data_IF_300488260812
#
_entry.id   IF_300488260812
#
_cell.length_a   1.000
_cell.length_b   1.000
_cell.length_c   1.000
_cell.angle_alpha   90.00
_cell.angle_beta   90.00
_cell.angle_gamma   90.00
#
_symmetry.space_group_name_H-M   'P 1'
#
loop_
_entity.id
_entity.type
_entity.pdbx_description
1 polymer ?
#
# COMPACT_ATOMS: atom_id res chain seq x y z
N UNK A 1 -13.91 6.56 53.71
CA UNK A 1 -14.35 7.60 52.27
C UNK A 1 -14.35 7.04 51.31
N UNK A 2 -14.93 7.53 50.09
CA UNK A 2 -15.92 6.80 49.01
C UNK A 2 -15.77 7.81 47.77
N UNK A 3 -14.97 7.75 46.86
CA UNK A 3 -15.76 8.06 45.87
C UNK A 3 -16.11 7.78 44.78
N UNK A 4 -17.41 8.64 43.88
CA UNK A 4 -18.43 8.39 42.77
C UNK A 4 -18.33 9.15 41.76
N UNK A 5 -17.67 8.83 40.39
CA UNK A 5 -17.76 10.09 39.58
C UNK A 5 -19.31 9.57 38.91
N UNK A 6 -19.96 10.30 38.35
CA UNK A 6 -21.00 10.74 37.73
C UNK A 6 -20.95 11.27 36.82
N UNK A 7 -20.69 10.56 35.18
CA UNK A 7 -20.59 12.11 33.92
C UNK A 7 -21.34 12.81 33.20
N UNK A 8 -22.77 12.24 33.60
CA UNK A 8 -23.91 12.77 32.77
C UNK A 8 -23.89 12.49 31.66
N UNK A 9 -23.83 11.15 31.45
CA UNK A 9 -24.15 10.69 30.01
C UNK A 9 -24.79 9.44 30.15
N UNK A 10 -25.08 9.20 31.52
CA UNK A 10 -25.88 7.90 31.40
C UNK A 10 -25.32 6.56 31.95
N UNK A 11 -24.05 6.53 31.87
CA UNK A 11 -23.12 5.57 31.80
C UNK A 11 -22.79 5.66 33.10
N UNK A 12 -22.89 4.29 33.84
CA UNK A 12 -22.11 4.16 34.91
C UNK A 12 -21.41 4.67 35.79
N UNK A 13 -21.36 4.70 36.99
CA UNK A 13 -20.74 5.46 37.71
C UNK A 13 -18.76 4.84 38.03
N UNK A 14 -18.04 5.56 38.03
CA UNK A 14 -16.61 5.24 38.33
C UNK A 14 -16.20 5.30 40.01
N UNK A 15 -15.31 4.31 40.43
CA UNK A 15 -15.06 5.01 41.68
C UNK A 15 -13.12 5.42 42.17
N UNK A 16 -13.31 5.94 42.85
CA UNK A 16 -11.86 6.04 43.16
C UNK A 16 -11.57 7.42 43.14
N UNK A 17 -10.20 7.92 43.77
CA UNK A 17 -9.72 9.59 43.69
C UNK A 17 -9.73 10.01 42.75
N UNK A 18 -9.49 8.82 41.30
CA UNK A 18 -9.15 9.73 40.12
C UNK A 18 -10.39 8.71 39.34
N UNK A 19 -10.64 9.30 38.13
CA UNK A 19 -11.61 8.34 36.86
C UNK A 19 -11.14 9.00 35.21
N UNK A 20 -11.07 8.07 34.56
CA UNK A 20 -11.39 8.40 33.28
C UNK A 20 -12.54 7.74 32.38
N UNK A 21 -13.10 8.75 31.66
CA UNK A 21 -14.33 7.95 30.75
C UNK A 21 -14.09 8.67 29.62
N UNK A 22 -15.02 8.52 28.78
CA UNK A 22 -15.18 8.33 27.16
C UNK A 22 -16.38 8.65 26.83
N UNK A 23 -16.69 9.91 26.43
CA UNK A 23 -17.78 10.28 25.78
C UNK A 23 -18.05 9.78 24.16
N UNK A 24 -18.91 8.72 23.88
CA UNK A 24 -19.00 8.79 23.00
C UNK A 24 -20.08 9.24 22.04
N UNK A 25 -20.50 10.32 22.20
CA UNK A 25 -22.00 11.18 21.75
C UNK A 25 -21.74 12.26 21.64
N UNK A 26 -21.64 13.26 21.00
CA UNK A 26 -21.43 14.96 20.85
C UNK A 26 -22.87 15.43 21.78
N UNK A 27 -22.71 16.42 22.35
CA UNK A 27 -23.24 16.82 23.33
C UNK A 27 -22.75 17.54 24.65
N UNK A 28 -23.62 18.17 25.26
CA UNK A 28 -23.11 19.09 26.53
C UNK A 28 -23.31 17.59 28.23
N UNK A 29 -22.51 17.44 28.66
CA UNK A 29 -22.88 16.69 29.69
C UNK A 29 -22.06 17.53 31.15
N UNK A 30 -22.59 16.69 32.12
CA UNK A 30 -21.97 17.83 33.56
C UNK A 30 -21.76 16.68 34.42
N UNK A 31 -20.19 16.36 34.52
CA UNK A 31 -19.74 15.28 35.13
C UNK A 31 -19.53 15.73 36.81
N UNK A 32 -20.08 15.21 37.62
CA UNK A 32 -19.73 15.12 39.40
C UNK A 32 -19.27 14.03 39.86
N UNK A 33 -18.40 14.52 41.31
CA UNK A 33 -17.74 13.56 42.08
C UNK A 33 -18.43 14.01 43.32
N UNK A 34 -19.13 12.17 44.19
CA UNK A 34 -19.26 12.53 45.08
C UNK A 34 -18.72 11.76 46.14
N UNK A 35 -18.61 12.52 47.24
CA UNK A 35 -17.21 11.83 48.11
C UNK A 35 -18.04 11.85 49.46
N UNK A 36 -18.47 9.96 50.12
CA UNK A 36 -19.09 9.64 51.06
C UNK A 36 -18.20 9.52 52.27
N UNK A 37 -18.16 10.00 53.54
CA UNK A 37 -17.05 9.81 54.48
C UNK A 37 -17.97 8.62 55.98
N UNK A 38 -17.81 8.61 56.94
CA UNK A 38 -18.82 8.24 58.38
C UNK A 38 -19.07 9.63 58.78
N UNK A 39 -18.90 10.74 58.21
CA UNK A 39 -19.57 12.32 58.86
C UNK A 39 -20.27 12.47 57.77
N UNK A 40 -20.34 11.93 56.71
CA UNK A 40 -21.61 12.16 55.40
C UNK A 40 -21.29 11.95 54.01
N UNK A 41 -22.49 12.58 53.27
CA UNK A 41 -21.52 13.07 51.42
C UNK A 41 -22.18 14.14 50.90
N UNK A 42 -20.69 14.66 50.77
CA UNK A 42 -20.41 15.83 49.63
C UNK A 42 -20.22 15.83 48.34
N UNK A 43 -21.58 16.87 47.53
CA UNK A 43 -20.95 16.62 45.85
C UNK A 43 -20.36 17.95 45.52
N UNK A 44 -19.43 18.09 44.50
CA UNK A 44 -18.85 18.80 44.04
C UNK A 44 -19.88 19.80 42.91
N UNK A 45 -19.55 20.77 42.63
CA UNK A 45 -20.05 21.29 41.80
C UNK A 45 -19.85 20.67 40.64
N UNK A 46 -20.53 20.74 39.24
CA UNK A 46 -20.93 20.00 38.22
C UNK A 46 -19.93 20.47 37.10
N UNK A 47 -18.96 19.98 36.69
CA UNK A 47 -17.91 20.22 35.39
C UNK A 47 -18.68 20.11 33.77
N UNK A 48 -19.04 21.34 32.99
CA UNK A 48 -19.52 21.04 32.18
C UNK A 48 -18.33 20.42 30.88
N UNK A 49 -19.15 19.82 30.04
CA UNK A 49 -18.08 18.73 29.00
C UNK A 49 -18.70 19.28 28.18
N UNK A 50 -18.14 19.80 26.79
CA UNK A 50 -18.97 19.98 25.73
C UNK A 50 -18.16 19.17 24.83
N UNK A 51 -18.84 17.64 24.30
CA UNK A 51 -18.17 16.76 22.79
C UNK A 51 -18.66 17.93 21.62
N UNK A 52 -18.02 17.86 20.89
CA UNK A 52 -18.03 18.53 19.62
C UNK A 52 -18.16 17.67 18.36
N UNK A 53 -19.05 18.08 17.25
CA UNK A 53 -18.27 16.46 16.18
C UNK A 53 -17.20 17.42 16.07
N UNK A 54 -16.40 15.78 15.43
CA UNK A 54 -15.42 15.80 14.76
C UNK A 54 -15.27 16.15 12.78
N UNK A 55 -14.76 17.50 12.88
CA UNK A 55 -15.67 17.60 11.14
C UNK A 55 -14.25 16.33 10.34
N UNK A 56 -13.78 15.90 10.67
CA UNK A 56 -12.59 14.76 10.29
C UNK A 56 -13.09 13.54 10.58
N UNK A 57 -14.19 13.32 10.80
CA UNK A 57 -14.06 11.26 11.92
C UNK A 57 -13.56 10.94 11.20
N UNK A 58 -12.76 9.73 11.92
CA UNK A 58 -12.13 8.65 11.67
C UNK A 58 -12.06 7.25 12.34
N UNK A 59 -11.87 6.63 11.50
CA UNK A 59 -11.80 5.19 11.89
C UNK A 59 -10.45 4.68 12.61
N UNK A 60 -10.24 3.73 13.52
CA UNK A 60 -8.92 3.43 13.59
C UNK A 60 -9.04 2.04 13.64
N UNK A 61 -7.89 1.48 12.98
CA UNK A 61 -7.37 -0.04 13.16
C UNK A 61 -5.95 -0.66 13.96
N UNK A 62 -6.11 -1.31 14.70
CA UNK A 62 -4.99 -2.02 15.37
C UNK A 62 -5.05 -3.27 15.39
N UNK A 63 -4.16 -4.29 15.61
CA UNK A 63 -4.34 -5.80 15.32
C UNK A 63 -4.93 -6.48 16.63
N UNK A 64 -4.65 -5.60 17.60
CA UNK A 64 -5.57 -6.22 18.97
C UNK A 64 -6.70 -5.35 18.74
N UNK A 65 -7.44 -5.46 18.14
CA UNK A 65 -8.59 -3.95 18.14
C UNK A 65 -10.02 -5.11 17.87
N UNK A 66 -10.81 -4.77 18.29
CA UNK A 66 -12.30 -5.53 18.51
C UNK A 66 -12.89 -5.81 16.84
N UNK A 67 -13.72 -6.63 17.29
CA UNK A 67 -14.51 -7.11 16.24
C UNK A 67 -16.32 -6.54 16.13
N UNK A 68 -16.71 -6.87 15.21
CA UNK A 68 -18.34 -5.89 15.25
C UNK A 68 -18.46 -4.78 14.56
N UNK A 69 -19.80 -4.28 14.48
CA UNK A 69 -20.17 -3.21 14.04
C UNK A 69 -19.51 -1.96 14.84
N UNK A 70 -19.58 -2.06 16.15
CA UNK A 70 -18.83 -0.85 17.26
C UNK A 70 -17.74 -0.82 16.98
N UNK A 71 -17.00 -1.49 16.86
CA UNK A 71 -15.75 -1.29 16.08
C UNK A 71 -15.34 0.01 15.56
N UNK A 72 -14.54 1.05 15.55
CA UNK A 72 -13.65 2.26 14.90
C UNK A 72 -13.26 3.51 15.71
N UNK A 73 -14.11 3.84 16.61
CA UNK A 73 -13.22 4.68 17.48
C UNK A 73 -11.93 4.56 18.01
N UNK A 74 -11.04 5.72 18.16
CA UNK A 74 -9.77 5.97 18.93
C UNK A 74 -9.72 4.72 19.99
N UNK A 75 -10.77 4.64 21.11
CA UNK A 75 -10.67 3.87 22.00
C UNK A 75 -11.38 2.24 22.17
N UNK A 76 -12.04 1.74 21.24
CA UNK A 76 -12.17 0.45 20.88
C UNK A 76 -11.98 0.28 19.10
N UNK A 77 -10.88 0.76 18.66
CA UNK A 77 -10.26 0.53 17.25
C UNK A 77 -10.64 -0.90 16.97
N UNK A 78 -11.02 -1.04 15.11
CA UNK A 78 -11.15 -2.18 14.39
C UNK A 78 -10.07 -3.08 14.65
N UNK A 79 -10.18 -4.83 14.74
CA UNK A 79 -9.39 -5.29 14.64
C UNK A 79 -8.81 -5.50 13.14
N UNK A 80 -9.13 -5.30 11.83
CA UNK A 80 -8.58 -5.36 10.51
C UNK A 80 -9.42 -4.55 10.02
N UNK A 81 -8.68 -4.08 8.59
CA UNK A 81 -9.13 -2.70 7.29
C UNK A 81 -10.35 -2.85 7.08
N UNK A 82 -10.24 -4.40 6.43
CA UNK A 82 -11.43 -4.95 5.78
C UNK A 82 -12.92 -4.90 6.41
N UNK A 83 -12.67 -4.42 7.98
CA UNK A 83 -14.01 -4.53 9.05
C UNK A 83 -14.32 -2.97 9.09
N UNK A 84 -12.99 -1.92 9.47
CA UNK A 84 -13.13 -0.58 9.45
C UNK A 84 -13.63 -0.11 8.19
N UNK A 85 -13.27 -0.60 6.75
CA UNK A 85 -13.60 -0.29 5.60
C UNK A 85 -15.11 -0.43 5.46
N UNK A 86 -15.87 -1.27 6.20
CA UNK A 86 -17.50 -2.04 6.23
C UNK A 86 -18.08 -1.00 7.27
N UNK A 87 -17.34 -0.83 8.06
CA UNK A 87 -17.98 -0.12 9.19
C UNK A 87 -18.05 1.72 8.74
N UNK A 88 -16.41 2.09 8.37
CA UNK A 88 -16.72 3.33 7.81
C UNK A 88 -17.66 3.79 6.74
N UNK A 89 -17.49 2.89 5.99
CA UNK A 89 -18.70 3.00 4.94
C UNK A 89 -20.24 3.43 4.98
N UNK A 90 -20.59 2.33 6.18
CA UNK A 90 -21.52 2.75 6.88
C UNK A 90 -22.29 3.80 7.65
N UNK A 91 -21.20 4.51 8.18
CA UNK A 91 -21.20 5.33 8.99
C UNK A 91 -20.98 6.91 8.29
N UNK A 92 -20.86 6.75 6.87
CA UNK A 92 -20.30 7.75 5.97
C UNK A 92 -19.12 8.57 6.49
N UNK A 93 -17.87 7.68 6.92
CA UNK A 93 -16.71 8.17 6.91
C UNK A 93 -16.02 7.89 6.40
N UNK A 94 -14.73 8.11 5.60
CA UNK A 94 -13.99 7.92 4.41
C UNK A 94 -12.51 8.15 4.94
N UNK A 95 -12.21 8.20 6.14
CA UNK A 95 -11.01 8.24 6.51
C UNK A 95 -10.31 7.08 7.69
N UNK A 96 -9.60 6.21 7.92
CA UNK A 96 -9.18 5.18 7.92
C UNK A 96 -7.60 5.53 8.56
N UNK A 97 -6.83 5.46 9.87
CA UNK A 97 -6.10 5.53 10.30
C UNK A 97 -5.97 4.07 10.78
N UNK A 98 -4.70 3.61 10.66
CA UNK A 98 -3.79 1.96 10.62
C UNK A 98 -2.75 1.97 11.12
N UNK A 99 -2.89 1.47 12.93
CA UNK A 99 -2.08 1.57 13.63
C UNK A 99 -0.99 0.52 13.05
N UNK A 100 0.66 0.17 13.83
CA UNK A 100 1.32 -0.70 13.41
C UNK A 100 0.81 -2.41 13.70
N UNK A 101 1.51 -2.89 12.80
CA UNK A 101 1.02 -3.98 12.82
C UNK A 101 0.96 -5.31 11.45
N UNK A 102 1.04 -6.41 11.67
CA UNK A 102 0.76 -7.08 10.50
C UNK A 102 -0.84 -7.05 10.32
N UNK A 103 -1.31 -7.19 8.68
CA UNK A 103 -2.64 -6.79 8.19
C UNK A 103 -2.37 -8.24 7.15
N UNK A 104 -3.71 -8.93 7.21
CA UNK A 104 -4.04 -9.47 6.00
C UNK A 104 -4.32 -8.21 4.75
N UNK A 105 -4.22 -8.79 3.56
CA UNK A 105 -5.06 -8.15 2.24
C UNK A 105 -6.53 -7.09 2.20
N UNK A 106 -6.05 -5.96 1.80
CA UNK A 106 -6.71 -5.39 1.30
C UNK A 106 -7.70 -5.21 -0.16
N UNK A 107 -8.85 -5.15 -0.35
CA UNK A 107 -9.45 -4.48 -0.80
C UNK A 107 -10.22 -3.57 -0.80
N UNK A 108 -9.28 -2.29 -1.24
CA UNK A 108 -9.94 -0.90 -1.12
C UNK A 108 -10.94 -0.63 -1.53
N UNK A 109 -12.16 -0.07 -0.59
CA UNK A 109 -13.58 0.53 -1.02
C UNK A 109 -13.00 2.01 -1.92
N UNK A 110 -14.27 2.28 -2.53
CA UNK A 110 -14.27 3.93 -3.65
C UNK A 110 -14.37 4.51 -2.58
N UNK A 111 -14.07 5.72 -2.67
CA UNK A 111 -14.59 7.09 -1.58
C UNK A 111 -13.42 6.94 -0.10
N UNK A 112 -12.44 6.03 -0.17
CA UNK A 112 -11.73 5.79 1.00
C UNK A 112 -10.49 6.11 1.29
N UNK A 113 -9.75 6.83 2.54
CA UNK A 113 -8.44 7.15 2.66
C UNK A 113 -7.93 6.41 3.90
N UNK A 114 -6.64 5.76 3.19
CA UNK A 114 -6.39 4.68 4.50
C UNK A 114 -5.00 5.07 4.83
N UNK A 115 -4.71 5.68 5.47
CA UNK A 115 -3.24 5.84 6.65
C UNK A 115 -2.64 5.02 7.52
N UNK A 116 -1.33 4.28 7.17
CA UNK A 116 -0.63 3.61 8.07
C UNK A 116 0.50 4.48 8.76
N UNK A 117 1.12 3.26 9.44
CA UNK A 117 2.50 4.07 9.83
C UNK A 117 2.29 4.83 10.62
N UNK A 118 1.15 4.40 11.53
CA UNK A 118 0.80 5.25 13.18
C UNK A 118 1.48 3.92 14.46
N UNK A 119 2.07 4.59 15.36
CA UNK A 119 2.09 3.71 16.78
C UNK A 119 1.35 2.83 17.49
N UNK A 120 1.17 2.20 17.71
CA UNK A 120 0.13 1.16 18.55
C UNK A 120 -0.88 1.88 18.89
N UNK A 121 -0.80 3.17 19.58
CA UNK A 121 -1.48 4.17 20.17
C UNK A 121 -1.56 5.36 19.58
N UNK A 122 -1.85 5.50 18.23
CA UNK A 122 -2.07 6.18 17.21
C UNK A 122 -1.18 7.78 17.69
N UNK A 123 -0.27 7.62 18.41
CA UNK A 123 0.09 9.41 19.10
C UNK A 123 0.81 9.60 17.92
N UNK A 124 1.37 9.30 16.98
CA UNK A 124 2.69 9.49 16.07
C UNK A 124 2.69 8.82 14.98
N UNK A 125 3.85 8.40 13.83
CA UNK A 125 4.33 8.26 12.70
C UNK A 125 5.66 7.40 13.34
N UNK A 126 5.36 6.02 13.78
CA UNK A 126 6.38 5.43 14.37
C UNK A 126 7.82 5.41 12.88
N UNK A 127 9.46 5.41 14.07
CA UNK A 127 10.70 5.62 13.34
C UNK A 127 10.92 4.89 12.07
N UNK A 128 10.00 3.19 12.00
CA UNK A 128 10.39 2.52 10.64
C UNK A 128 9.00 1.92 10.71
N UNK A 129 8.67 1.09 9.80
CA UNK A 129 8.15 0.72 8.60
C UNK A 129 7.00 -0.58 9.89
N UNK A 130 5.39 -0.20 10.63
CA UNK A 130 4.74 -0.65 11.32
C UNK A 130 3.90 -1.28 10.93
N UNK A 131 3.30 -0.53 10.01
CA UNK A 131 1.71 -0.79 9.25
C UNK A 131 2.67 -1.84 8.05
N UNK A 132 2.64 -3.53 8.00
CA UNK A 132 3.17 -4.01 7.05
C UNK A 132 1.42 -4.56 6.70
N UNK A 133 1.34 -5.16 5.42
CA UNK A 133 0.10 -5.69 4.11
C UNK A 133 0.26 -6.85 4.20
N UNK A 134 0.35 -7.79 4.10
CA UNK A 134 0.45 -9.34 3.36
C UNK A 134 -0.49 -9.79 2.35
N UNK A 135 -0.25 -10.08 1.19
CA UNK A 135 -1.22 -10.86 0.10
C UNK A 135 -1.49 -12.13 0.36
N UNK A 136 -1.95 -13.56 0.40
CA UNK A 136 -2.83 -14.36 0.73
C UNK A 136 -2.53 -15.30 -0.88
N UNK A 137 -1.71 -16.12 -0.99
CA UNK A 137 -1.31 -16.75 -2.12
C UNK A 137 -1.07 -16.85 -3.24
N UNK A 138 -2.36 -15.96 -4.00
CA UNK A 138 -2.29 -15.92 -5.70
C UNK A 138 -2.99 -13.96 -5.36
N UNK A 139 -3.77 -13.88 -4.09
CA UNK A 139 -3.75 -12.60 -4.25
C UNK A 139 -2.48 -11.70 -3.67
N UNK A 140 -2.78 -9.94 -4.60
CA UNK A 140 -2.21 -8.94 -4.08
C UNK A 140 -2.00 -8.79 -2.47
N UNK A 141 -1.08 -7.93 -2.01
CA UNK A 141 -1.44 -7.18 -0.58
C UNK A 141 -2.17 -6.55 -0.90
N UNK A 142 -2.31 -5.42 -1.81
CA UNK A 142 -3.41 -4.47 -1.86
C UNK A 142 -4.45 -4.76 -3.16
N UNK A 143 -5.67 -4.49 -3.68
CA UNK A 143 -6.49 -5.16 -4.77
C UNK A 143 -7.53 -3.91 -4.81
N UNK A 144 -7.19 -3.44 -6.35
CA UNK A 144 -7.56 -1.77 -6.49
C UNK A 144 -8.41 -2.41 -7.40
N UNK A 145 -9.74 -2.71 -7.40
CA UNK A 145 -10.58 -3.02 -8.81
C UNK A 145 -11.89 -1.92 -9.05
N UNK A 146 -11.95 -1.45 -10.27
CA UNK A 146 -13.63 -0.81 -10.24
C UNK A 146 -13.49 0.72 -8.87
N UNK A 147 -12.47 0.76 -8.34
CA UNK A 147 -12.71 1.69 -7.18
C UNK A 147 -12.14 3.35 -8.20
N UNK A 148 -12.82 4.23 -7.51
CA UNK A 148 -12.87 5.97 -7.30
C UNK A 148 -12.63 6.35 -6.52
N UNK A 149 -11.65 7.72 -6.88
CA UNK A 149 -11.15 8.38 -5.43
C UNK A 149 -10.84 8.40 -3.76
N UNK A 150 -10.18 6.63 -4.12
CA UNK A 150 -9.59 6.28 -2.32
C UNK A 150 -8.04 6.31 -2.62
N UNK A 151 -7.72 6.27 -1.98
CA UNK A 151 -5.98 7.09 -1.43
C UNK A 151 -5.62 5.70 -0.44
N UNK A 152 -4.29 5.37 -0.05
CA UNK A 152 -3.66 4.46 0.59
C UNK A 152 -1.93 5.08 0.81
N UNK A 153 -2.01 5.29 1.84
CA UNK A 153 -0.05 5.90 2.04
C UNK A 153 0.34 5.70 3.50
N UNK A 154 1.52 5.16 3.55
CA UNK A 154 1.58 5.13 4.83
C UNK A 154 2.12 3.61 5.29
N UNK A 155 1.63 2.86 4.29
CA UNK A 155 2.04 1.20 4.30
C UNK A 155 3.39 0.39 3.67
N UNK A 156 3.33 -1.01 4.33
CA UNK A 156 4.77 -1.57 3.44
C UNK A 156 3.52 -2.54 3.00
N UNK A 157 3.12 -2.66 1.72
CA UNK A 157 3.27 -3.82 0.59
C UNK A 157 3.59 -4.80 0.39
N UNK A 158 3.39 -5.70 0.90
CA UNK A 158 4.30 -6.62 0.57
C UNK A 158 3.36 -8.33 -0.53
N UNK A 159 3.96 -8.53 -1.45
CA UNK A 159 3.45 -9.37 -2.66
C UNK A 159 3.58 -10.84 -2.15
N UNK A 160 3.09 -11.66 -3.13
CA UNK A 160 3.04 -13.07 -2.68
C UNK A 160 3.99 -13.98 -3.78
N UNK A 161 5.06 -14.93 -2.98
CA UNK A 161 5.67 -15.85 -3.57
C UNK A 161 4.28 -17.03 -4.58
N UNK A 162 4.84 -16.94 -5.51
CA UNK A 162 3.88 -17.75 -6.52
C UNK A 162 5.34 -18.25 -7.72
N UNK A 163 4.58 -19.54 -8.31
CA UNK A 163 5.27 -20.27 -9.22
C UNK A 163 4.59 -20.14 -10.65
N UNK A 164 3.41 -19.39 -10.84
CA UNK A 164 3.27 -19.12 -11.77
C UNK A 164 1.80 -17.95 -11.80
N UNK A 165 1.81 -17.05 -13.13
CA UNK A 165 1.38 -15.62 -12.98
C UNK A 165 1.91 -14.71 -11.75
N UNK A 166 1.69 -13.67 -12.11
CA UNK A 166 1.87 -12.20 -11.83
C UNK A 166 2.12 -12.19 -10.11
N UNK A 167 3.32 -12.33 -9.79
CA UNK A 167 3.81 -12.32 -8.24
C UNK A 167 3.32 -10.26 -7.52
N UNK A 168 2.26 -10.14 -7.60
CA UNK A 168 2.46 -8.57 -7.12
C UNK A 168 1.36 -7.96 -5.95
N UNK A 169 2.48 -7.10 -5.49
CA UNK A 169 2.73 -6.20 -4.65
C UNK A 169 1.03 -5.60 -4.28
N UNK A 170 0.74 -4.23 -4.99
CA UNK A 170 -0.64 -3.98 -5.76
C UNK A 170 -1.22 -4.10 -6.90
N UNK A 171 -2.39 -4.18 -6.89
CA UNK A 171 -2.91 -4.63 -8.60
C UNK A 171 -3.91 -3.25 -8.36
N UNK A 172 -3.94 -2.39 -9.58
CA UNK A 172 -4.95 -1.11 -10.10
C UNK A 172 -5.58 -2.17 -11.14
N UNK A 173 -6.82 -2.43 -11.37
CA UNK A 173 -7.81 -3.13 -12.17
C UNK A 173 -9.03 -2.31 -12.36
N UNK A 174 -9.56 -3.06 -13.25
CA UNK A 174 -11.50 -2.74 -13.62
C UNK A 174 -11.46 -1.09 -13.82
N UNK A 175 -10.90 -0.32 -14.20
CA UNK A 175 -10.96 0.88 -14.50
C UNK A 175 -11.04 2.29 -13.58
N UNK A 176 -9.85 1.88 -12.74
CA UNK A 176 -10.26 2.67 -11.55
C UNK A 176 -9.49 3.69 -12.06
N UNK A 177 -10.08 4.88 -11.40
CA UNK A 177 -9.84 6.39 -11.36
C UNK A 177 -9.42 6.88 -9.97
N UNK A 178 -9.22 7.99 -9.72
CA UNK A 178 -8.60 9.03 -8.89
C UNK A 178 -8.24 8.53 -7.78
N UNK A 179 -6.86 7.29 -7.69
CA UNK A 179 -6.31 6.30 -7.05
C UNK A 179 -5.16 7.26 -6.81
N UNK A 180 -4.74 7.32 -5.25
CA UNK A 180 -3.60 7.84 -5.15
C UNK A 180 -2.51 6.57 -4.10
N UNK A 181 -1.42 6.10 -4.54
CA UNK A 181 -0.45 5.49 -3.76
C UNK A 181 0.39 6.04 -3.14
N UNK A 182 0.51 6.47 -1.85
CA UNK A 182 1.40 7.43 -0.94
C UNK A 182 0.89 8.52 -0.78
N UNK A 183 1.46 9.38 -0.28
CA UNK A 183 1.36 10.63 0.07
C UNK A 183 2.68 11.62 0.81
N UNK A 184 2.59 13.11 -0.27
CA UNK A 184 4.22 13.38 0.21
C UNK A 184 3.94 13.87 1.94
N UNK A 185 3.19 14.23 2.71
CA UNK A 185 2.68 14.34 4.00
C UNK A 185 3.17 13.44 4.80
N UNK A 186 2.57 12.18 4.33
CA UNK A 186 3.07 10.75 5.11
C UNK A 186 4.21 10.14 4.84
N UNK A 187 4.57 9.04 6.29
CA UNK A 187 5.06 8.28 5.67
C UNK A 187 5.55 7.64 4.27
N UNK A 188 6.45 7.25 3.86
CA UNK A 188 7.10 6.78 2.87
C UNK A 188 6.00 5.36 2.62
N UNK A 189 5.69 5.32 1.43
CA UNK A 189 4.96 3.64 1.20
C UNK A 189 5.53 3.34 0.69
N UNK A 190 6.01 1.88 1.27
CA UNK A 190 6.85 0.87 0.56
C UNK A 190 6.06 -0.42 0.09
N UNK A 191 6.72 -0.50 -1.28
CA UNK A 191 5.86 -1.90 -2.31
C UNK A 191 6.65 -2.55 -2.71
N UNK A 192 6.92 -3.74 -2.16
CA UNK A 192 7.53 -5.13 -2.70
C UNK A 192 6.44 -6.02 -3.52
N UNK A 193 7.16 -6.23 -4.88
CA UNK A 193 6.40 -7.19 -5.92
C UNK A 193 7.08 -8.69 -4.80
N UNK A 194 6.12 -9.58 -5.37
CA UNK A 194 5.95 -10.88 -4.53
C UNK A 194 7.25 -12.11 -4.96
N UNK A 195 7.73 -13.11 -5.26
CA UNK A 195 8.29 -13.96 -5.59
C UNK A 195 7.53 -15.14 -6.30
N UNK A 196 8.32 -14.70 -7.56
CA UNK A 196 7.49 -15.50 -9.21
C UNK A 196 7.89 -15.26 -10.51
N UNK A 197 7.47 -15.72 -11.03
CA UNK A 197 7.86 -15.37 -13.11
C UNK A 197 6.60 -13.76 -12.82
N UNK A 198 7.29 -12.75 -13.71
CA UNK A 198 6.98 -11.24 -13.60
C UNK A 198 6.63 -10.57 -12.68
N UNK A 199 7.40 -11.05 -10.94
CA UNK A 199 7.76 -10.18 -10.37
C UNK A 199 6.95 -8.69 -10.52
N UNK A 200 6.08 -7.93 -9.45
CA UNK A 200 5.83 -6.78 -9.83
C UNK A 200 5.36 -6.32 -9.12
N UNK A 201 6.39 -5.16 -8.64
CA UNK A 201 5.42 -3.93 -6.87
C UNK A 201 4.01 -3.50 -7.33
N UNK A 202 3.72 -2.52 -8.39
CA UNK A 202 2.78 -2.36 -8.71
C UNK A 202 2.31 -2.86 -10.47
N UNK A 203 0.76 -3.34 -10.37
CA UNK A 203 0.29 -3.48 -11.56
C UNK A 203 -0.79 -2.72 -11.80
N UNK A 204 -0.75 -2.24 -13.02
CA UNK A 204 -1.88 -1.29 -13.41
C UNK A 204 -2.40 -1.90 -14.82
N UNK A 205 -3.93 -2.13 -14.55
CA UNK A 205 -4.31 -2.54 -15.82
C UNK A 205 -5.78 -2.51 -15.84
N UNK A 206 -6.12 -2.65 -16.91
CA UNK A 206 -7.68 -2.31 -16.85
C UNK A 206 -8.52 -1.37 -17.67
N UNK A 207 -7.55 -0.48 -18.09
CA UNK A 207 -7.98 1.25 -18.61
C UNK A 207 -7.48 1.99 -17.16
N UNK A 208 -7.06 1.35 -15.95
CA UNK A 208 -6.78 2.29 -14.44
C UNK A 208 -6.17 2.96 -14.85
N UNK A 209 -5.97 4.29 -13.56
CA UNK A 209 -5.44 5.39 -13.60
C UNK A 209 -4.86 5.61 -12.04
N UNK A 210 -4.03 5.80 -12.04
CA UNK A 210 -2.90 5.68 -10.68
C UNK A 210 -2.18 7.03 -10.82
N UNK A 211 -2.10 7.54 -9.55
CA UNK A 211 -0.73 8.09 -8.74
C UNK A 211 0.04 7.84 -7.51
N UNK A 212 1.43 7.67 -8.47
CA UNK A 212 2.24 7.01 -6.83
C UNK A 212 2.95 8.50 -6.89
N UNK A 213 3.09 8.70 -5.58
CA UNK A 213 3.34 9.72 -4.56
C UNK A 213 4.17 9.41 -4.01
N UNK A 214 5.57 9.98 -3.21
CA UNK A 214 6.39 9.70 -2.05
C UNK A 214 6.60 8.33 -1.40
N UNK A 215 7.16 7.26 -2.76
CA UNK A 215 6.86 5.94 -2.79
C UNK A 215 8.14 5.21 -2.43
N UNK A 216 8.35 3.92 -2.20
CA UNK A 216 9.59 3.07 -2.58
C UNK A 216 9.38 1.71 -2.88
N UNK A 217 8.98 1.64 -4.37
CA UNK A 217 8.65 0.22 -5.36
C UNK A 217 9.61 -0.57 -5.64
N UNK A 218 9.91 -1.65 -5.27
CA UNK A 218 9.94 -2.71 -5.71
C UNK A 218 9.84 -3.93 -6.51
N UNK A 219 10.23 -4.58 -7.86
CA UNK A 219 9.45 -5.77 -8.29
C UNK A 219 9.66 -6.84 -7.81
N UNK A 220 9.77 -6.96 -6.52
CA UNK A 220 10.18 -8.50 -5.68
C UNK A 220 11.00 -9.24 -6.20
N UNK A 221 10.90 -10.34 -6.02
CA UNK A 221 12.21 -11.12 -6.54
C UNK A 221 11.29 -12.20 -7.66
N UNK A 222 12.11 -12.07 -8.90
CA UNK A 222 11.83 -13.21 -10.40
C UNK A 222 12.65 -14.59 -9.92
N UNK A 223 11.42 -15.47 -10.56
CA UNK A 223 11.87 -16.86 -10.64
C UNK A 223 11.45 -17.41 -11.58
N UNK A 224 11.90 -19.04 -12.08
CA UNK A 224 11.82 -19.37 -13.22
C UNK A 224 12.59 -19.04 -14.69
N UNK A 225 13.01 -19.48 -15.76
CA UNK A 225 13.51 -19.19 -16.72
C UNK A 225 12.54 -18.21 -17.78
N UNK A 226 13.26 -17.04 -18.09
CA UNK A 226 12.65 -16.06 -18.76
C UNK A 226 11.98 -15.25 -18.14
N UNK A 227 11.88 -14.90 -16.56
CA UNK A 227 11.25 -14.04 -16.16
C UNK A 227 11.60 -12.99 -16.36
N UNK A 228 11.11 -12.15 -15.97
CA UNK A 228 10.92 -10.13 -15.85
C UNK A 228 11.23 -10.18 -14.35
N UNK A 229 11.47 -8.71 -13.98
CA UNK A 229 10.98 -7.93 -12.90
C UNK A 229 9.95 -6.33 -12.95
N UNK A 230 9.05 -6.12 -12.67
CA UNK A 230 8.46 -4.73 -12.87
C UNK A 230 8.42 -3.97 -11.58
N UNK A 231 9.38 -3.18 -11.43
CA UNK A 231 8.86 -2.16 -10.40
C UNK A 231 7.41 -1.69 -10.33
N UNK A 232 6.88 -0.98 -11.73
CA UNK A 232 5.88 -0.43 -12.12
C UNK A 232 5.44 -1.60 -13.53
N UNK A 233 4.31 -1.31 -13.62
CA UNK A 233 4.28 -2.55 -14.72
C UNK A 233 2.75 -1.63 -15.66
N UNK A 234 2.67 -0.91 -16.47
CA UNK A 234 1.13 -0.46 -16.71
C UNK A 234 0.49 -0.88 -17.96
N UNK A 235 -0.68 -1.98 -18.14
CA UNK A 235 -0.65 -2.62 -19.40
C UNK A 235 -1.93 -1.94 -19.83
N UNK A 236 -1.98 -2.56 -21.40
CA UNK A 236 -3.39 -1.83 -22.23
C UNK A 236 -3.25 -0.27 -22.01
N UNK A 237 -4.30 0.45 -21.82
CA UNK A 237 -5.04 1.77 -21.67
C UNK A 237 -4.84 2.45 -20.41
N UNK A 238 -4.05 1.51 -19.42
CA UNK A 238 -3.82 2.46 -18.33
C UNK A 238 -2.56 3.56 -17.95
N UNK A 239 -2.69 4.33 -16.67
CA UNK A 239 -1.71 5.14 -16.97
C UNK A 239 -1.57 5.41 -15.32
N UNK A 240 -0.13 5.72 -15.34
CA UNK A 240 0.89 5.99 -14.02
C UNK A 240 0.94 7.20 -14.15
N UNK A 241 1.23 7.75 -13.04
CA UNK A 241 1.58 9.19 -12.86
C UNK A 241 2.38 9.20 -11.57
N UNK A 242 3.66 9.41 -11.84
CA UNK A 242 4.68 9.17 -10.63
C UNK A 242 5.62 10.35 -9.87
N UNK A 243 5.61 10.68 -8.79
CA UNK A 243 5.58 12.03 -8.45
C UNK A 243 6.93 11.55 -7.12
N UNK A 244 7.50 11.73 -6.94
CA UNK A 244 8.82 12.06 -5.88
C UNK A 244 8.73 10.22 -5.18
N UNK A 245 9.18 9.50 -6.01
CA UNK A 245 8.94 8.01 -5.98
C UNK A 245 10.30 7.02 -6.39
N UNK A 246 11.10 6.21 -5.48
CA UNK A 246 12.15 5.53 -5.96
C UNK A 246 11.31 3.91 -6.29
N UNK A 247 11.89 3.62 -7.60
CA UNK A 247 11.28 2.50 -8.31
C UNK A 247 12.67 1.13 -8.62
N UNK A 248 12.79 0.54 -8.38
CA UNK A 248 13.60 -0.54 -8.55
C UNK A 248 13.37 -2.02 -8.76
N UNK A 249 13.75 -2.46 -10.05
CA UNK A 249 13.57 -3.81 -10.84
C UNK A 249 14.62 -4.66 -10.37
N UNK A 250 14.41 -5.77 -10.01
CA UNK A 250 15.64 -6.84 -9.90
C UNK A 250 15.63 -7.55 -10.96
N UNK A 251 17.09 -7.60 -11.77
CA UNK A 251 17.60 -8.31 -13.20
C UNK A 251 16.51 -9.62 -12.97
N UNK A 252 16.05 -10.24 -14.12
CA UNK A 252 14.98 -11.24 -14.68
C UNK A 252 15.98 -12.42 -14.61
N UNK A 253 15.17 -13.50 -14.76
CA UNK A 253 15.85 -14.81 -14.83
C UNK A 253 16.14 -15.04 -16.31
N UNK A 254 17.50 -15.33 -17.09
CA UNK A 254 17.58 -15.57 -18.28
C UNK A 254 16.87 -17.21 -18.92
N UNK A 255 16.42 -17.09 -19.79
CA UNK A 255 16.04 -18.28 -20.67
C UNK A 255 16.72 -19.27 -20.97
N UNK A 256 16.06 -20.10 -21.05
CA UNK A 256 16.89 -21.94 -21.69
C UNK A 256 17.43 -21.35 -22.95
N UNK A 257 18.67 -21.38 -23.61
CA UNK A 257 19.17 -21.33 -24.63
C UNK A 257 18.66 -22.57 -25.49
N UNK A 258 17.80 -22.50 -26.31
CA UNK A 258 17.21 -23.60 -27.19
C UNK A 258 18.78 -24.30 -27.90
N UNK A 259 18.62 -25.18 -27.53
CA UNK A 259 19.69 -26.52 -27.95
C UNK A 259 18.98 -26.53 -30.01
N UNK A 260 19.87 -26.20 -30.49
CA UNK A 260 20.32 -26.30 -31.98
C UNK A 260 19.03 -25.43 -32.89
N UNK A 261 19.27 -24.25 -32.84
CA UNK A 261 17.96 -23.87 -33.98
C UNK A 261 18.49 -22.23 -34.19
N UNK A 262 18.81 -21.62 -35.61
CA UNK A 262 18.83 -20.26 -35.62
C UNK A 262 17.76 -19.26 -35.40
N UNK A 263 17.72 -18.79 -34.45
CA UNK A 263 15.88 -17.97 -34.44
C UNK A 263 15.90 -17.38 -35.72
N UNK A 264 14.78 -17.01 -36.24
CA UNK A 264 14.05 -16.56 -37.21
C UNK A 264 14.28 -15.11 -37.23
N UNK A 265 15.40 -14.45 -38.29
CA UNK A 265 15.23 -12.92 -38.60
C UNK A 265 14.33 -12.23 -38.37
N UNK A 266 14.73 -11.02 -37.88
CA UNK A 266 13.46 -9.91 -37.32
C UNK A 266 13.33 -9.27 -38.61
N UNK A 267 12.71 -8.57 -39.67
CA UNK A 267 13.28 -8.02 -40.62
C UNK A 267 13.90 -6.32 -40.58
N UNK A 268 13.29 -5.79 -39.33
CA UNK A 268 13.61 -4.58 -38.68
C UNK A 268 13.65 -4.17 -37.56
N UNK A 269 15.19 -4.01 -36.84
CA UNK A 269 14.89 -3.23 -35.22
C UNK A 269 16.39 -3.20 -35.09
N UNK A 270 16.94 -2.43 -34.56
CA UNK A 270 18.37 -1.99 -33.83
C UNK A 270 18.75 -3.16 -32.74
N UNK A 271 19.81 -3.21 -32.48
CA UNK A 271 20.24 -4.21 -31.64
C UNK A 271 20.68 -3.64 -30.18
N UNK A 272 19.92 -4.22 -28.70
CA UNK A 272 20.22 -4.22 -27.63
C UNK A 272 21.50 -5.50 -27.01
N UNK A 273 22.30 -5.02 -26.67
CA UNK A 273 23.62 -5.71 -26.49
C UNK A 273 23.52 -7.01 -25.38
N UNK A 274 24.30 -8.30 -25.84
CA UNK A 274 24.66 -8.99 -24.84
C UNK A 274 24.64 -8.76 -22.97
N UNK A 275 23.65 -9.64 -22.17
CA UNK A 275 24.22 -9.07 -20.95
C UNK A 275 26.12 -10.12 -20.82
N UNK A 276 26.42 -10.09 -19.42
CA UNK A 276 27.81 -10.92 -19.37
C UNK A 276 27.95 -11.51 -18.50
N UNK A 277 28.00 -13.09 -19.32
CA UNK A 277 29.00 -14.07 -18.91
C UNK A 277 28.66 -14.98 -20.89
N UNK A 278 29.45 -14.55 -21.47
CA UNK A 278 29.83 -15.31 -22.50
C UNK A 278 30.73 -16.16 -22.19
N UNK A 279 30.71 -17.63 -21.70
CA UNK A 279 31.54 -18.54 -21.21
C UNK A 279 32.11 -18.99 -22.55
N UNK A 280 33.38 -19.17 -22.88
CA UNK A 280 34.23 -20.20 -23.99
C UNK A 280 33.61 -20.37 -25.38
N UNK A 281 34.01 -19.17 -26.17
CA UNK A 281 34.51 -19.76 -27.21
C UNK A 281 34.51 -18.41 -28.49
N UNK A 282 34.30 -17.35 -27.93
CA UNK A 282 34.65 -16.49 -28.79
C UNK A 282 34.74 -15.03 -28.15
N UNK A 283 35.83 -14.03 -28.72
CA UNK A 283 36.14 -13.01 -27.94
C UNK A 283 35.72 -11.88 -27.92
N UNK A 284 35.84 -11.34 -26.80
CA UNK A 284 35.35 -10.29 -25.94
C UNK A 284 35.59 -9.00 -27.07
N UNK A 285 34.65 -7.91 -26.18
CA UNK A 285 35.04 -6.80 -25.82
C UNK A 285 33.95 -5.27 -26.22
N UNK A 286 33.33 -4.50 -25.70
CA UNK A 286 32.70 -3.36 -26.22
C UNK A 286 31.94 -2.62 -24.84
N UNK A 287 32.04 -1.56 -24.51
CA UNK A 287 31.02 -0.87 -23.69
C UNK A 287 30.45 0.58 -24.74
N UNK A 288 29.64 0.92 -24.39
CA UNK A 288 28.35 1.21 -25.21
C UNK A 288 28.88 2.73 -25.96
N UNK A 289 27.69 2.97 -26.89
CA UNK A 289 27.62 4.36 -26.92
C UNK A 289 28.03 4.46 -28.49
N UNK A 290 27.26 5.38 -29.24
CA UNK A 290 26.94 6.08 -30.31
C UNK A 290 27.33 5.46 -31.95
N UNK A 291 26.70 5.26 -33.10
CA UNK A 291 26.63 5.39 -34.34
C UNK A 291 25.60 4.52 -34.95
N UNK A 292 24.66 4.73 -35.66
CA UNK A 292 24.20 3.71 -36.67
C UNK A 292 25.55 3.55 -38.25
N UNK A 293 25.91 2.52 -38.27
CA UNK A 293 26.83 2.03 -39.87
C UNK A 293 27.26 0.83 -40.20
N UNK A 294 26.11 0.68 -41.03
CA UNK A 294 26.30 -0.26 -42.08
C UNK A 294 27.27 -1.98 -41.51
N UNK A 295 25.96 -2.67 -42.24
CA UNK A 295 26.57 -4.11 -42.34
C UNK A 295 26.63 -4.92 -41.36
N UNK A 296 25.97 -5.88 -40.91
CA UNK A 296 26.05 -6.75 -40.15
C UNK A 296 25.14 -8.03 -39.71
N UNK A 297 25.54 -9.16 -39.63
CA UNK A 297 24.57 -10.16 -39.73
C UNK A 297 23.69 -10.14 -38.38
N UNK A 298 22.52 -10.23 -38.37
CA UNK A 298 21.28 -9.96 -37.23
C UNK A 298 21.31 -11.48 -36.78
N UNK A 299 20.72 -12.34 -35.62
CA UNK A 299 19.77 -13.68 -35.62
C UNK A 299 19.56 -13.03 -34.14
N UNK A 300 18.16 -13.65 -33.77
CA UNK A 300 17.20 -13.32 -32.53
C UNK A 300 17.68 -14.00 -31.75
N UNK A 301 17.41 -14.20 -30.43
CA UNK A 301 17.25 -14.28 -28.94
C UNK A 301 15.92 -13.57 -28.40
N UNK A 302 14.88 -14.74 -28.06
CA UNK A 302 13.98 -13.99 -26.82
C UNK A 302 14.39 -14.25 -25.68
N UNK A 303 14.20 -12.43 -25.43
CA UNK A 303 13.91 -11.38 -24.53
C UNK A 303 14.42 -12.27 -23.02
N UNK A 304 15.63 -11.05 -22.46
CA UNK A 304 15.80 -11.01 -20.95
C UNK A 304 16.49 -9.57 -20.54
N UNK A 305 15.59 -8.62 -20.66
CA UNK A 305 15.98 -7.08 -19.96
C UNK A 305 15.95 -6.96 -18.72
N UNK A 306 17.26 -7.20 -18.12
CA UNK A 306 17.06 -6.81 -16.06
C UNK A 306 18.01 -5.85 -16.71
N UNK A 307 17.15 -4.37 -16.54
CA UNK A 307 18.13 -3.66 -16.52
C UNK A 307 18.56 -2.48 -14.97
N UNK A 308 19.08 -2.85 -14.04
CA UNK A 308 19.19 -2.02 -12.66
C UNK A 308 19.06 -0.88 -13.30
N UNK A 309 18.03 -0.11 -13.19
CA UNK A 309 17.12 1.06 -13.17
C UNK A 309 16.74 1.93 -11.68
N UNK A 310 17.89 2.66 -11.42
CA UNK A 310 17.27 3.49 -10.04
C UNK A 310 17.04 4.96 -10.70
N UNK A 311 15.99 5.61 -10.82
CA UNK A 311 15.71 6.62 -11.05
C UNK A 311 14.47 7.39 -10.33
N UNK A 312 15.35 8.50 -9.51
CA UNK A 312 14.69 9.57 -9.39
C UNK A 312 14.35 10.32 -9.74
N UNK A 313 12.79 10.74 -10.26
CA UNK A 313 12.43 11.30 -11.19
C UNK A 313 11.76 12.62 -10.49
N UNK A 314 11.63 14.00 -11.18
CA UNK A 314 10.51 14.96 -10.69
C UNK A 314 9.51 15.03 -11.77
N UNK A 315 8.50 14.18 -11.42
CA UNK A 315 7.35 14.25 -11.96
C UNK A 315 6.75 14.03 -13.46
N UNK A 316 6.83 12.55 -14.44
CA UNK A 316 6.41 12.22 -15.78
C UNK A 316 5.00 11.43 -15.52
N UNK A 317 4.68 11.86 -16.47
CA UNK A 317 2.92 10.27 -16.53
C UNK A 317 3.19 9.65 -17.58
N UNK A 318 3.31 8.42 -17.91
CA UNK A 318 3.62 7.38 -18.34
C UNK A 318 2.33 6.88 -19.27
N UNK A 319 2.22 7.01 -21.11
CA UNK A 319 1.17 6.78 -21.77
C UNK A 319 2.06 5.22 -22.15
N UNK A 320 1.08 4.04 -22.09
CA UNK A 320 1.92 3.07 -22.91
C UNK A 320 0.67 2.64 -23.72
N UNK A 321 0.60 3.47 -24.96
CA UNK A 321 -0.41 3.07 -25.94
C UNK A 321 0.19 1.46 -26.89
N UNK A 322 -0.49 0.69 -27.07
CA UNK A 322 0.22 -0.11 -28.40
C UNK A 322 -0.32 0.48 -29.45
N UNK A 323 0.82 -0.03 -30.54
CA UNK A 323 -0.16 -0.11 -31.73
C UNK A 323 0.19 -1.46 -32.10
N UNK A 324 -0.84 -1.69 -32.83
CA UNK A 324 -1.37 -3.13 -33.47
C UNK A 324 -0.72 -3.41 -34.62
N UNK A 325 -1.00 -4.80 -35.29
CA UNK A 325 -0.81 -5.43 -36.73
C UNK A 325 0.26 -6.94 -35.59
#
# INVERSE_FOLDING_TARGET
LTYTWDFGDGSPTASGPTASHVYGTVGSYTATLTMTSTEGSSTSPGIAITVNQDPNPKFYVKPTGSTGAGCGPITDPCSSIAEAQSNAVANGIHTIRVAGGSYGRIDLASDMDITGGWLQDFSDFGPSEVTSIFGTGTQPAVSINGVSNSSISGVSAQGVARTSGDATGILVTGGSTGIKIGDIDSPQTLIAGGTGPNATGVLVTGGSSVTVENAKINSGTTTGSGSSAYGLRALGLSVVNVVLSEITGQPGVAGVSAPGGVPAQAPSGCAGGDGANASAGYNNGGTGGAGCAAGGVRNGGNGGYGGTWSYSFPSWSYHAGKPGA
#
